data_IF_896287327709
#
_entry.id   IF_896287327709
#
_cell.length_a   1.000
_cell.length_b   1.000
_cell.length_c   1.000
_cell.angle_alpha   90.00
_cell.angle_beta   90.00
_cell.angle_gamma   90.00
#
_symmetry.space_group_name_H-M   'P 1'
#
loop_
_entity.id
_entity.type
_entity.pdbx_description
1 polymer ?
#
# COMPACT_ATOMS: atom_id res chain seq x y z
N UNK A 1 -4.78 -9.24 0.60
CA UNK A 1 -3.66 -8.96 1.24
C UNK A 1 -4.11 -7.70 2.61
N UNK A 2 -3.60 -8.04 3.90
CA UNK A 2 -3.80 -7.09 4.52
C UNK A 2 -2.29 -6.80 5.18
N UNK A 3 -2.61 -5.27 5.56
CA UNK A 3 -1.36 -4.42 6.31
C UNK A 3 -2.00 -4.35 7.30
N UNK A 4 -1.87 -4.37 8.65
CA UNK A 4 -2.49 -3.86 10.47
C UNK A 4 -1.81 -2.78 10.69
N UNK A 5 -2.55 -1.62 10.70
CA UNK A 5 -2.23 -0.41 11.76
C UNK A 5 -1.47 -0.53 12.68
N UNK A 6 -0.44 0.08 12.76
CA UNK A 6 0.51 -0.12 14.09
C UNK A 6 1.26 0.87 14.78
N UNK A 7 1.72 1.16 15.94
CA UNK A 7 2.37 2.21 16.52
C UNK A 7 2.16 2.96 17.91
N UNK A 8 2.68 4.13 18.50
CA UNK A 8 2.16 4.55 19.30
C UNK A 8 0.72 4.74 19.77
N UNK A 9 0.37 4.42 20.15
CA UNK A 9 -1.21 4.96 20.82
C UNK A 9 -1.92 4.27 19.66
N UNK A 10 -1.82 3.33 19.08
CA UNK A 10 -2.69 2.61 18.18
C UNK A 10 -3.42 1.09 18.72
N UNK A 11 -4.26 1.18 18.87
CA UNK A 11 -4.80 -0.57 18.83
C UNK A 11 -6.01 -0.56 18.13
N UNK A 12 -5.32 -2.20 17.54
CA UNK A 12 -6.62 -3.11 16.73
C UNK A 12 -7.08 -3.85 17.15
N UNK A 13 -8.21 -4.25 17.04
CA UNK A 13 -8.97 -5.52 17.42
C UNK A 13 -9.65 -6.10 16.18
N UNK A 14 -8.83 -7.52 15.71
CA UNK A 14 -9.15 -7.36 14.03
C UNK A 14 -9.66 -9.41 14.65
N UNK A 15 -10.43 -9.85 13.73
CA UNK A 15 -10.70 -11.02 13.97
C UNK A 15 -10.39 -12.23 12.22
N UNK A 16 -9.91 -10.78 11.49
CA UNK A 16 -9.32 -11.53 10.18
C UNK A 16 -8.04 -11.56 9.78
N UNK A 17 -7.89 -12.29 8.79
CA UNK A 17 -6.29 -12.43 8.72
C UNK A 17 -6.31 -12.66 6.57
N UNK A 18 -4.81 -12.23 5.84
CA UNK A 18 -5.20 -12.38 4.90
C UNK A 18 -5.30 -13.65 4.03
N UNK A 19 -6.37 -13.89 3.37
CA UNK A 19 -6.73 -15.14 2.68
C UNK A 19 -7.54 -15.89 3.57
N UNK A 20 -8.33 -15.13 4.23
CA UNK A 20 -9.91 -15.54 5.08
C UNK A 20 -11.12 -14.90 4.19
N UNK A 21 -11.84 -16.05 4.18
CA UNK A 21 -12.89 -15.83 3.61
C UNK A 21 -14.01 -15.32 4.41
N UNK A 22 -14.87 -14.11 4.08
CA UNK A 22 -15.44 -13.43 4.72
C UNK A 22 -17.29 -13.71 4.64
N UNK A 23 -17.24 -14.32 5.65
CA UNK A 23 -18.97 -14.54 5.30
C UNK A 23 -20.49 -13.98 5.44
N UNK A 24 -21.47 -13.95 3.94
CA UNK A 24 -22.14 -12.99 4.36
C UNK A 24 -23.31 -13.16 5.12
N UNK A 25 -23.19 -14.53 6.14
CA UNK A 25 -24.17 -14.75 6.96
C UNK A 25 -24.36 -13.63 8.20
N UNK A 26 -23.57 -12.98 9.00
CA UNK A 26 -22.68 -12.10 9.36
C UNK A 26 -22.95 -10.48 9.43
N UNK A 27 -22.76 -10.04 10.54
CA UNK A 27 -22.64 -7.99 10.33
C UNK A 27 -20.93 -8.32 9.96
N UNK A 28 -20.64 -7.37 8.51
CA UNK A 28 -19.69 -6.93 8.28
C UNK A 28 -18.55 -5.91 8.87
N UNK A 29 -18.65 -6.56 9.86
CA UNK A 29 -17.72 -5.78 10.77
C UNK A 29 -16.08 -6.70 11.18
N UNK A 30 -15.02 -6.11 10.64
CA UNK A 30 -13.92 -7.13 10.07
C UNK A 30 -12.95 -6.51 11.74
N UNK A 31 -12.67 -5.27 12.08
CA UNK A 31 -12.05 -4.78 12.70
C UNK A 31 -12.66 -3.65 13.71
N UNK A 32 -11.95 -3.16 14.89
CA UNK A 32 -11.95 -2.05 15.38
C UNK A 32 -10.71 -1.54 15.46
N UNK A 33 -10.60 -0.17 14.89
CA UNK A 33 -9.59 0.66 15.43
C UNK A 33 -9.28 1.70 15.84
N UNK A 34 -8.71 1.71 17.39
CA UNK A 34 -8.78 3.08 18.28
C UNK A 34 -7.36 3.43 18.41
N UNK A 35 -7.95 4.52 18.56
CA UNK A 35 -6.55 5.62 18.52
C UNK A 35 -6.36 6.27 20.00
N UNK A 36 -5.55 6.46 20.46
CA UNK A 36 -5.25 7.65 21.23
C UNK A 36 -4.23 8.14 21.90
N UNK A 37 -4.51 9.82 22.39
CA UNK A 37 -3.85 10.69 22.42
C UNK A 37 -3.75 11.28 23.51
N UNK A 38 -3.38 12.60 23.97
CA UNK A 38 -2.81 13.82 25.10
C UNK A 38 -3.89 14.72 24.76
N UNK A 39 -4.57 14.63 23.29
CA UNK A 39 -5.92 16.20 23.13
C UNK A 39 -5.95 15.91 21.87
N UNK A 40 -7.53 16.09 21.52
CA UNK A 40 -8.26 15.87 20.49
C UNK A 40 -7.83 15.82 19.15
N UNK A 41 -7.31 16.98 18.93
CA UNK A 41 -6.28 17.29 17.44
C UNK A 41 -5.91 16.14 16.91
N UNK A 42 -4.44 15.59 18.01
CA UNK A 42 -3.38 14.56 18.04
C UNK A 42 -4.35 13.62 18.08
N UNK A 43 -5.11 13.07 18.74
CA UNK A 43 -5.97 11.87 18.45
C UNK A 43 -6.55 11.82 16.24
N UNK A 44 -7.26 12.67 16.54
CA UNK A 44 -7.92 12.88 15.09
C UNK A 44 -5.87 12.62 14.00
N UNK A 45 -5.75 13.17 13.95
CA UNK A 45 -4.29 13.30 13.41
C UNK A 45 -3.48 11.65 13.29
N UNK A 46 -3.42 11.11 14.33
CA UNK A 46 -3.15 9.94 14.92
C UNK A 46 -4.17 8.66 14.17
N UNK A 47 -5.54 9.10 13.74
CA UNK A 47 -6.53 8.13 13.07
C UNK A 47 -6.39 8.33 12.02
N UNK A 48 -6.13 9.61 11.35
CA UNK A 48 -5.78 9.76 9.70
C UNK A 48 -4.31 9.09 9.28
N UNK A 49 -3.40 8.97 10.35
CA UNK A 49 -2.36 7.89 9.92
C UNK A 49 -2.63 6.52 10.18
N UNK A 50 -3.07 6.58 10.93
CA UNK A 50 -3.19 4.87 11.04
C UNK A 50 -4.29 4.33 10.28
N UNK A 51 -5.14 5.45 10.23
CA UNK A 51 -6.26 4.89 8.69
C UNK A 51 -5.44 4.82 7.33
N UNK A 52 -4.94 5.75 7.23
CA UNK A 52 -3.63 5.59 5.77
C UNK A 52 -2.63 4.09 5.71
N UNK A 53 -2.36 4.19 7.10
CA UNK A 53 -1.67 2.53 7.18
C UNK A 53 -2.04 1.66 6.82
N UNK A 54 -3.49 1.49 7.09
CA UNK A 54 -4.58 0.14 6.99
C UNK A 54 -4.78 -0.06 5.40
N UNK A 55 -4.06 -0.64 5.19
CA UNK A 55 -4.34 -1.66 3.94
C UNK A 55 -5.54 -3.08 3.88
N UNK A 56 -6.28 -2.93 3.61
CA UNK A 56 -7.03 -4.27 2.84
C UNK A 56 -7.90 -4.43 1.53
N UNK A 57 -7.53 -5.11 0.74
CA UNK A 57 -7.09 -5.42 -0.46
C UNK A 57 -8.27 -6.47 -0.91
N UNK A 58 -9.50 -6.68 -1.67
CA UNK A 58 -10.26 -7.55 -2.06
C UNK A 58 -11.43 -7.36 -2.06
N UNK A 59 -11.85 -6.23 -0.78
CA UNK A 59 -13.13 -5.65 -0.62
C UNK A 59 -13.17 -4.82 -0.66
N UNK A 60 -14.29 -3.99 -0.43
CA UNK A 60 -15.08 -2.64 -0.02
C UNK A 60 -14.54 -2.44 1.33
N UNK A 61 -14.02 -1.25 1.75
CA UNK A 61 -14.41 -0.74 3.27
C UNK A 61 -14.74 0.80 3.51
N UNK A 62 -14.95 0.77 4.76
CA UNK A 62 -15.39 2.63 5.03
C UNK A 62 -13.74 3.23 5.31
N UNK A 63 -12.87 2.76 5.69
CA UNK A 63 -11.86 3.44 5.47
C UNK A 63 -11.59 4.38 5.28
N UNK A 64 -12.12 5.04 3.27
CA UNK A 64 -11.78 6.44 3.18
C UNK A 64 -12.73 6.94 3.57
N UNK A 65 -13.99 6.73 3.91
CA UNK A 65 -15.04 7.35 4.20
C UNK A 65 -14.96 7.99 5.79
N UNK A 66 -14.16 6.98 6.90
CA UNK A 66 -13.95 7.39 8.03
C UNK A 66 -12.70 8.51 8.03
N UNK A 67 -11.76 8.26 7.29
CA UNK A 67 -10.51 9.34 7.31
C UNK A 67 -10.79 10.70 6.65
N UNK A 68 -12.20 11.14 5.60
CA UNK A 68 -12.79 11.72 4.94
C UNK A 68 -13.78 12.53 6.46
N UNK A 69 -14.48 11.88 6.95
CA UNK A 69 -15.07 11.92 8.21
C UNK A 69 -14.25 12.78 9.79
N UNK A 70 -13.24 12.03 9.47
CA UNK A 70 -12.40 12.41 10.72
C UNK A 70 -11.15 14.24 10.38
N UNK A 71 -11.22 13.79 9.36
CA UNK A 71 -10.51 15.08 8.42
C UNK A 71 -11.24 16.16 8.26
N UNK A 72 -12.75 16.50 8.43
CA UNK A 72 -13.83 17.20 8.32
C UNK A 72 -13.71 18.10 9.87
N UNK A 73 -13.46 19.58 9.93
CA UNK A 73 -13.22 20.78 10.34
C UNK A 73 -14.69 20.57 11.63
N UNK A 74 -15.69 20.44 11.29
CA UNK A 74 -16.96 20.39 12.54
C UNK A 74 -16.41 18.86 13.16
N UNK A 75 -16.04 18.07 12.54
CA UNK A 75 -15.45 16.54 13.44
C UNK A 75 -14.25 16.78 14.13
N UNK A 76 -13.29 17.93 13.82
CA UNK A 76 -12.11 18.41 14.53
C UNK A 76 -12.36 19.07 15.60
N UNK A 77 -13.37 19.96 15.56
CA UNK A 77 -13.74 20.56 16.62
C UNK A 77 -14.54 20.22 17.98
N UNK A 78 -15.59 18.92 17.30
CA UNK A 78 -16.21 18.44 17.90
C UNK A 78 -17.69 18.62 18.47
N UNK A 79 -18.13 19.81 16.95
CA UNK A 79 -19.80 20.01 16.79
C UNK A 79 -19.89 19.23 15.89
N UNK A 80 -20.50 17.88 16.35
CA UNK A 80 -20.82 16.72 15.78
C UNK A 80 -22.65 16.80 16.41
N UNK A 81 -23.47 16.43 15.93
CA UNK A 81 -24.86 15.81 16.01
C UNK A 81 -25.18 15.01 15.26
N UNK A 82 -26.04 13.83 15.89
CA UNK A 82 -26.93 13.09 15.17
C UNK A 82 -26.96 13.23 13.59
N UNK A 83 -27.31 14.08 13.21
CA UNK A 83 -27.72 14.36 11.61
C UNK A 83 -26.01 15.15 11.14
N UNK A 84 -24.99 14.50 11.43
CA UNK A 84 -23.85 15.10 11.17
C UNK A 84 -23.24 14.29 9.86
N UNK A 85 -23.50 13.03 9.38
CA UNK A 85 -23.05 12.59 8.04
C UNK A 85 -24.51 12.76 7.47
N UNK A 86 -25.33 12.82 7.29
CA UNK A 86 -26.54 13.08 6.30
C UNK A 86 -26.43 14.88 6.06
N UNK A 87 -25.91 15.67 7.17
CA UNK A 87 -25.83 17.19 7.06
C UNK A 87 -24.70 17.02 5.86
N UNK A 88 -23.06 16.71 6.29
CA UNK A 88 -21.81 17.19 5.43
C UNK A 88 -21.38 15.98 4.55
N UNK A 89 -22.31 14.75 4.40
CA UNK A 89 -21.81 13.56 3.73
C UNK A 89 -22.87 12.89 2.84
N UNK A 90 -24.06 13.21 2.75
CA UNK A 90 -25.35 12.66 1.84
C UNK A 90 -24.53 12.59 0.55
N UNK A 91 -23.80 13.38 0.34
CA UNK A 91 -23.65 13.43 -1.47
C UNK A 91 -21.95 12.81 -1.36
N UNK A 92 -21.22 12.11 -0.53
CA UNK A 92 -20.21 11.82 -0.06
C UNK A 92 -19.80 10.30 -1.59
N UNK A 93 -18.54 10.94 -2.72
CA UNK A 93 -18.68 10.18 -3.53
C UNK A 93 -17.17 9.91 -3.18
N UNK A 94 -16.68 9.71 -2.20
CA UNK A 94 -14.91 9.77 -2.18
C UNK A 94 -14.08 10.33 -2.73
N UNK A 95 -13.01 10.62 -2.36
CA UNK A 95 -12.00 11.29 -3.65
C UNK A 95 -11.62 9.83 -4.43
N UNK A 96 -11.95 10.41 -5.50
CA UNK A 96 -11.31 9.28 -6.93
C UNK A 96 -9.86 9.42 -6.89
N UNK A 97 -9.13 8.82 -5.89
CA UNK A 97 -7.89 8.71 -6.35
C UNK A 97 -7.60 7.44 -7.16
N UNK A 98 -8.46 7.24 -8.21
CA UNK A 98 -8.26 5.91 -9.52
C UNK A 98 -7.91 7.09 -10.62
N UNK A 99 -7.85 8.18 -11.06
CA UNK A 99 -7.23 8.83 -12.05
C UNK A 99 -5.96 8.68 -11.54
N UNK A 100 -5.73 9.66 -10.67
CA UNK A 100 -4.38 10.15 -10.13
C UNK A 100 -3.23 8.63 -10.04
N UNK A 101 -4.38 7.27 -9.12
CA UNK A 101 -3.61 6.61 -9.44
C UNK A 101 -3.12 5.68 -10.43
N UNK A 102 -3.80 5.90 -11.43
CA UNK A 102 -3.74 5.29 -12.86
C UNK A 102 -2.76 6.32 -13.79
N UNK A 103 -2.79 7.32 -13.22
CA UNK A 103 -1.38 8.47 -13.72
C UNK A 103 0.07 8.09 -13.51
N UNK A 104 -0.10 7.68 -12.08
CA UNK A 104 0.84 7.16 -11.49
C UNK A 104 1.23 5.97 -12.14
N UNK A 105 0.53 5.03 -12.14
CA UNK A 105 0.96 3.71 -13.02
C UNK A 105 1.08 3.66 -14.13
N UNK A 106 0.77 4.50 -15.07
CA UNK A 106 1.06 4.78 -16.56
C UNK A 106 2.38 5.93 -16.56
N UNK A 107 2.77 6.61 -15.79
CA UNK A 107 4.19 7.19 -15.51
C UNK A 107 5.24 6.03 -15.20
N UNK A 108 4.88 5.32 -14.22
CA UNK A 108 5.36 4.78 -13.62
C UNK A 108 6.22 2.96 -15.03
N UNK A 109 4.74 2.85 -15.53
CA UNK A 109 5.38 2.24 -16.57
C UNK A 109 5.86 2.32 -17.38
N UNK A 110 6.00 3.68 -18.11
CA UNK A 110 6.42 4.36 -18.88
C UNK A 110 8.22 4.67 -18.79
N UNK A 111 8.33 5.10 -17.10
CA UNK A 111 9.61 4.93 -16.96
C UNK A 111 10.45 3.66 -16.91
N UNK A 112 9.72 2.16 -16.60
CA UNK A 112 10.28 1.23 -16.55
C UNK A 112 10.73 1.35 -18.26
N UNK A 113 9.53 0.86 -18.83
CA UNK A 113 10.24 0.66 -20.31
C UNK A 113 10.85 1.16 -20.82
N UNK A 114 11.25 3.41 -20.51
CA UNK A 114 12.51 3.66 -21.14
C UNK A 114 13.73 2.77 -20.34
N UNK A 115 14.31 2.86 -19.23
CA UNK A 115 15.36 1.70 -18.72
C UNK A 115 15.31 0.66 -19.37
N UNK A 116 14.47 -0.34 -19.72
CA UNK A 116 14.80 -1.55 -20.57
C UNK A 116 15.29 -1.12 -21.70
N UNK A 117 15.13 0.09 -22.12
CA UNK A 117 15.45 0.32 -23.72
C UNK A 117 17.18 0.87 -23.67
N UNK A 118 17.52 0.97 -22.42
CA UNK A 118 19.08 1.72 -21.86
C UNK A 118 19.99 0.24 -21.55
N UNK A 119 19.66 -0.89 -21.65
CA UNK A 119 19.93 -2.14 -21.01
C UNK A 119 20.50 -3.22 -21.97
N UNK A 120 21.78 -2.94 -22.50
CA UNK A 120 22.49 -4.34 -23.08
C UNK A 120 22.29 -3.66 -24.82
N UNK A 121 23.24 -3.49 -25.47
CA UNK A 121 23.86 -3.38 -26.53
C UNK A 121 24.54 -5.28 -26.57
N UNK A 122 23.90 -6.51 -26.23
CA UNK A 122 24.70 -7.68 -26.34
C UNK A 122 25.46 -7.38 -27.64
N UNK A 123 26.91 -7.05 -27.73
CA UNK A 123 27.97 -7.53 -28.57
C UNK A 123 27.81 -8.76 -28.83
N UNK A 124 27.55 -9.18 -29.83
CA UNK A 124 27.38 -10.54 -30.92
C UNK A 124 28.98 -10.84 -31.21
N UNK A 125 29.82 -11.94 -30.87
CA UNK A 125 30.46 -12.75 -30.66
C UNK A 125 31.62 -12.49 -31.39
N UNK A 126 31.42 -11.92 -32.11
CA UNK A 126 31.78 -11.56 -33.74
C UNK A 126 33.31 -10.62 -33.46
N UNK A 127 33.34 -10.03 -32.58
CA UNK A 127 34.81 -9.00 -32.06
C UNK A 127 34.99 -8.82 -30.55
N UNK A 128 34.95 -9.76 -29.97
CA UNK A 128 35.70 -10.16 -28.80
C UNK A 128 36.77 -11.09 -28.30
N UNK A 129 38.17 -10.24 -28.53
CA UNK A 129 39.05 -11.13 -28.54
C UNK A 129 38.88 -12.03 -26.91
N UNK A 130 39.24 -13.28 -27.71
CA UNK A 130 38.59 -14.84 -26.46
C UNK A 130 39.73 -14.47 -24.86
N UNK A 131 38.40 -14.76 -24.17
CA UNK A 131 38.76 -14.53 -22.42
C UNK A 131 39.76 -15.15 -21.77
N UNK A 132 40.55 -14.84 -21.04
CA UNK A 132 41.10 -15.39 -20.21
C UNK A 132 40.89 -17.14 -19.95
N UNK A 133 39.32 -17.01 -19.66
CA UNK A 133 38.46 -18.91 -19.48
C UNK A 133 38.41 -19.12 -20.28
N UNK A 134 38.48 -18.74 -21.85
CA UNK A 134 38.27 -19.60 -23.45
C UNK A 134 39.72 -19.98 -23.50
N UNK A 135 40.93 -19.62 -22.88
CA UNK A 135 42.34 -19.71 -22.97
C UNK A 135 43.17 -20.97 -22.64
N UNK A 136 42.20 -21.17 -21.30
CA UNK A 136 43.20 -21.43 -20.26
C UNK A 136 42.59 -23.11 -20.24
N UNK A 137 42.27 -23.62 -21.45
CA UNK A 137 41.55 -25.10 -21.10
C UNK A 137 41.07 -25.59 -19.81
N UNK A 138 40.86 -27.22 -20.29
CA UNK A 138 40.20 -27.75 -19.41
C UNK A 138 41.13 -28.14 -18.24
N UNK A 139 41.62 -27.58 -16.95
CA UNK A 139 42.14 -27.76 -15.50
C UNK A 139 41.78 -29.66 -15.64
N UNK A 140 42.86 -30.51 -15.51
CA UNK A 140 43.37 -31.75 -15.67
C UNK A 140 44.42 -31.64 -14.03
N UNK A 141 43.72 -32.03 -13.23
CA UNK A 141 44.95 -32.71 -11.79
C UNK A 141 45.38 -33.75 -12.13
N UNK A 142 46.87 -34.29 -12.23
CA UNK A 142 47.19 -35.44 -11.75
C UNK A 142 47.33 -36.56 -13.00
N UNK A 143 48.69 -36.73 -13.25
CA UNK A 143 49.28 -38.06 -14.71
C UNK A 143 50.48 -37.85 -14.67
N UNK A 144 51.55 -38.04 -12.93
CA UNK A 144 52.77 -38.72 -13.55
C UNK A 144 53.04 -40.42 -13.80
N UNK A 145 54.11 -40.58 -14.54
CA UNK A 145 54.29 -41.65 -14.93
C UNK A 145 53.24 -43.09 -15.29
#
# INVERSE_FOLDING_TARGET
FLKEPSGPGVRHDCGIYSGCDIPIFYDPILAKLIVWAENREMSCQRMISALDDYVILGIQTTIGFLKDVIAHPKFQTGETTTSFIEKYFAQWGGKEKAEEARMIAALASAFDSQSKSFGHQVLTDRDVAPSPWQTLGKWRLGGGN
#
